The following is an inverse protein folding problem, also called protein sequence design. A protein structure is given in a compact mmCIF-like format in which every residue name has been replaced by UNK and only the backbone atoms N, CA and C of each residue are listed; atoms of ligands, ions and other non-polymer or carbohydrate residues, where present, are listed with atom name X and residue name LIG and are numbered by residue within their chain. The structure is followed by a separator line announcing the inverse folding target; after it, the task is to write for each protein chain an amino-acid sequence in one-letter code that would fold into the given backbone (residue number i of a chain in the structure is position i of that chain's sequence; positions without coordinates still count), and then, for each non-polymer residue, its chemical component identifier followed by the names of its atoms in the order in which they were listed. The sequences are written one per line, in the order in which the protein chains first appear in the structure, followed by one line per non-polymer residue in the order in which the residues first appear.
data_IF_920749378207
#
_entry.id   IF_920749378207
#
_cell.length_a   1.000
_cell.length_b   1.000
_cell.length_c   1.000
_cell.angle_alpha   90.00
_cell.angle_beta   90.00
_cell.angle_gamma   90.00
#
_symmetry.space_group_name_H-M   'P 1'
#
loop_
_entity.id
_entity.type
_entity.pdbx_description
1 polymer ?
#
# COMPACT_ATOMS: atom_id res chain seq x y z
N UNK A 1 64.53 8.56 32.45
CA UNK A 1 63.89 7.90 32.80
C UNK A 1 62.65 7.45 33.31
N UNK A 2 61.71 8.69 33.87
CA UNK A 2 60.87 8.58 34.28
C UNK A 2 59.54 8.54 33.86
N UNK A 3 59.94 9.28 32.11
CA UNK A 3 58.85 9.63 31.36
C UNK A 3 58.39 8.52 30.66
N UNK A 4 59.81 7.40 30.24
CA UNK A 4 59.54 6.36 29.46
C UNK A 4 58.83 5.09 30.37
N UNK A 5 59.01 5.07 31.51
CA UNK A 5 57.88 4.03 32.19
C UNK A 5 56.31 4.43 32.39
N UNK A 6 56.14 6.39 32.56
CA UNK A 6 54.90 6.73 32.21
C UNK A 6 54.09 6.46 30.76
N UNK A 7 55.11 6.50 29.64
CA UNK A 7 54.28 6.63 28.49
C UNK A 7 54.27 4.79 28.39
N UNK A 8 54.66 3.79 29.00
CA UNK A 8 54.89 2.41 28.59
C UNK A 8 52.99 2.26 29.69
N UNK A 9 53.18 2.84 30.54
CA UNK A 9 51.86 2.50 31.67
C UNK A 9 51.02 3.16 30.51
N UNK A 10 50.70 4.41 29.89
CA UNK A 10 49.66 4.71 28.97
C UNK A 10 49.38 3.92 27.52
N UNK A 11 50.47 3.40 27.09
CA UNK A 11 50.65 2.47 25.89
C UNK A 11 49.65 1.19 26.06
N UNK A 12 49.99 1.07 27.43
CA UNK A 12 49.51 -0.71 27.80
C UNK A 12 47.76 -0.38 28.29
N UNK A 13 47.36 1.09 28.86
CA UNK A 13 45.89 0.96 29.00
C UNK A 13 45.70 1.18 27.51
N UNK A 14 45.93 2.32 27.10
CA UNK A 14 45.27 2.64 25.60
C UNK A 14 45.10 1.58 24.51
N UNK A 15 46.02 0.47 24.63
CA UNK A 15 45.67 -1.13 23.89
C UNK A 15 44.62 -1.77 24.01
N UNK A 16 44.28 -1.51 25.83
CA UNK A 16 43.37 -2.69 26.62
C UNK A 16 42.19 -1.94 25.86
N UNK A 17 42.21 -0.72 25.66
CA UNK A 17 40.73 -0.24 25.21
C UNK A 17 40.63 0.06 23.92
N UNK A 18 41.25 0.90 23.27
CA UNK A 18 41.69 0.80 21.64
C UNK A 18 39.99 0.46 20.95
N UNK A 19 40.41 -0.80 21.10
CA UNK A 19 39.18 -1.96 20.31
C UNK A 19 37.64 -1.68 20.47
N UNK A 20 37.52 -1.23 21.70
CA UNK A 20 36.58 -0.35 22.17
C UNK A 20 36.08 1.41 22.11
N UNK A 21 36.68 1.67 21.28
CA UNK A 21 36.52 3.22 21.74
C UNK A 21 36.63 3.66 20.37
N UNK A 22 35.73 4.82 19.83
CA UNK A 22 35.58 5.26 18.69
C UNK A 22 36.75 6.31 18.96
N UNK A 23 36.35 7.15 17.39
CA UNK A 23 37.26 8.35 17.34
C UNK A 23 37.21 9.55 18.21
N UNK A 24 36.55 9.79 18.72
CA UNK A 24 35.82 10.66 19.87
C UNK A 24 36.45 10.14 21.32
N UNK A 25 35.83 9.11 21.71
CA UNK A 25 36.48 8.64 22.95
C UNK A 25 38.01 8.37 22.83
N UNK A 26 38.66 8.23 21.89
CA UNK A 26 39.75 7.92 21.77
C UNK A 26 40.18 9.45 22.10
N UNK A 27 40.09 10.50 21.48
CA UNK A 27 40.74 11.89 21.71
C UNK A 27 40.48 12.39 23.11
N UNK A 28 39.40 12.09 22.96
CA UNK A 28 39.00 12.60 25.23
C UNK A 28 39.53 11.82 25.81
N UNK A 29 39.99 10.21 25.83
CA UNK A 29 40.94 9.65 27.07
C UNK A 29 42.29 10.02 26.62
N UNK A 30 42.99 10.23 25.30
CA UNK A 30 44.11 10.40 25.50
C UNK A 30 44.11 12.16 26.12
N UNK A 31 43.26 13.22 25.66
CA UNK A 31 43.16 14.47 26.54
C UNK A 31 43.18 14.42 27.89
N UNK A 32 42.44 13.24 28.34
CA UNK A 32 41.84 13.07 29.65
C UNK A 32 43.59 12.96 30.59
N UNK A 33 44.43 11.46 29.80
CA UNK A 33 45.44 11.06 30.27
C UNK A 33 46.59 12.45 30.24
N UNK A 34 46.50 12.85 29.42
CA UNK A 34 47.46 14.12 29.23
C UNK A 34 47.07 15.52 29.98
N UNK A 35 46.01 15.81 30.34
CA UNK A 35 45.07 16.54 31.59
C UNK A 35 46.29 16.29 32.98
N UNK A 36 45.64 14.96 33.22
CA UNK A 36 46.38 14.30 34.47
C UNK A 36 47.98 14.43 34.26
N UNK A 37 48.86 14.58 33.31
CA UNK A 37 50.19 14.20 33.52
C UNK A 37 50.37 15.97 33.61
N UNK A 38 49.50 17.07 33.33
CA UNK A 38 50.34 18.81 33.20
C UNK A 38 50.81 18.95 32.05
N UNK A 39 52.21 19.35 32.64
CA UNK A 39 53.06 19.97 31.56
C UNK A 39 54.16 18.58 30.44
N UNK A 40 53.97 18.80 29.34
CA UNK A 40 54.44 17.95 28.74
C UNK A 40 54.17 16.44 28.35
N UNK A 41 52.54 16.96 29.07
CA UNK A 41 51.65 15.45 28.84
C UNK A 41 51.23 15.36 27.52
N UNK A 42 50.81 16.25 26.67
CA UNK A 42 50.49 16.04 24.97
C UNK A 42 51.62 14.86 24.49
N UNK A 43 53.19 15.54 24.74
CA UNK A 43 53.77 14.87 23.98
C UNK A 43 54.05 13.24 24.77
N UNK A 44 53.94 13.03 25.93
CA UNK A 44 53.83 11.47 26.66
C UNK A 44 53.22 11.03 25.86
N UNK A 45 51.38 11.36 25.59
CA UNK A 45 50.78 10.78 25.35
C UNK A 45 50.64 10.67 24.09
N UNK A 46 50.90 11.59 22.95
CA UNK A 46 51.47 11.20 21.66
C UNK A 46 52.45 10.42 21.43
N UNK A 47 53.28 10.36 22.37
CA UNK A 47 54.25 9.11 22.12
C UNK A 47 53.93 7.33 22.50
N UNK A 48 52.99 7.48 23.38
CA UNK A 48 52.51 6.58 23.63
C UNK A 48 51.37 5.57 23.08
N UNK A 49 50.53 6.63 22.34
CA UNK A 49 48.86 6.07 21.58
C UNK A 49 49.61 6.37 20.25
N UNK A 50 50.37 7.47 20.06
CA UNK A 50 50.20 7.19 18.50
C UNK A 50 49.07 8.13 17.76
N UNK A 51 48.93 9.26 18.91
CA UNK A 51 47.75 9.99 18.18
C UNK A 51 48.77 11.01 18.09
N UNK A 52 48.18 12.38 17.24
CA UNK A 52 48.62 13.22 16.66
C UNK A 52 48.22 14.31 18.05
N UNK A 53 49.50 15.23 18.03
CA UNK A 53 49.28 15.96 19.42
C UNK A 53 48.59 17.41 19.70
N UNK A 54 47.82 17.20 17.99
CA UNK A 54 46.81 18.41 17.94
C UNK A 54 45.80 17.58 17.77
N UNK A 55 45.66 16.70 17.55
CA UNK A 55 44.04 15.60 17.98
C UNK A 55 43.58 15.66 19.54
N UNK A 56 45.11 14.96 20.32
CA UNK A 56 44.77 15.30 22.01
C UNK A 56 44.60 16.96 22.42
N UNK A 57 45.41 17.91 21.76
CA UNK A 57 44.96 19.20 22.11
C UNK A 57 43.57 19.43 21.79
N UNK A 58 42.95 19.17 20.67
CA UNK A 58 41.38 19.63 20.65
C UNK A 58 40.63 18.74 21.45
N UNK A 59 40.91 17.33 22.11
CA UNK A 59 40.17 16.37 23.50
C UNK A 59 40.21 17.41 24.57
N UNK A 60 41.46 17.98 24.79
CA UNK A 60 41.74 19.11 25.88
C UNK A 60 40.56 19.87 25.87
N UNK A 61 40.58 20.96 24.70
CA UNK A 61 39.87 22.18 24.62
C UNK A 61 38.47 21.76 24.61
N UNK A 62 38.30 20.83 24.20
CA UNK A 62 36.85 19.84 24.58
C UNK A 62 36.01 19.36 25.59
N UNK A 63 37.32 18.83 26.48
CA UNK A 63 36.53 18.32 27.77
C UNK A 63 37.16 19.85 29.14
N UNK A 64 37.84 20.86 28.79
CA UNK A 64 37.63 21.70 29.38
C UNK A 64 36.31 22.83 29.19
N UNK A 65 36.20 22.80 27.48
CA UNK A 65 34.91 23.42 27.50
C UNK A 65 33.52 22.94 28.41
N UNK A 66 33.26 21.39 28.13
CA UNK A 66 32.58 20.37 29.03
C UNK A 66 32.71 20.73 30.35
N UNK A 67 33.45 20.96 31.23
CA UNK A 67 34.09 21.39 32.50
C UNK A 67 33.54 23.11 32.82
N UNK A 68 33.51 23.57 31.51
CA UNK A 68 33.16 25.26 31.67
C UNK A 68 31.25 25.13 31.95
N UNK A 69 30.87 24.44 31.01
CA UNK A 69 28.98 24.25 30.77
C UNK A 69 28.68 23.18 30.68
N UNK A 70 28.60 22.53 32.26
CA UNK A 70 28.03 21.39 32.61
C UNK A 70 26.93 21.00 31.74
N UNK A 71 25.85 22.38 31.50
CA UNK A 71 25.06 21.83 30.94
C UNK A 71 24.26 21.41 29.15
N UNK A 72 25.57 22.21 28.75
CA UNK A 72 25.76 22.17 27.61
C UNK A 72 25.43 20.37 26.78
N UNK A 73 24.68 20.82 25.95
CA UNK A 73 24.34 19.48 25.17
C UNK A 73 25.36 18.83 24.56
N UNK A 74 25.66 17.70 24.58
CA UNK A 74 26.18 16.35 24.51
C UNK A 74 26.22 16.07 22.77
N UNK A 75 26.82 16.92 21.84
CA UNK A 75 26.54 16.35 20.48
C UNK A 75 27.25 14.79 20.33
N UNK A 76 25.78 14.12 19.88
CA UNK A 76 26.03 12.72 19.38
C UNK A 76 26.83 12.49 18.14
N UNK A 77 27.72 13.45 17.36
CA UNK A 77 28.63 13.46 16.18
C UNK A 77 29.97 12.65 16.90
N UNK A 78 30.46 11.79 16.21
CA UNK A 78 32.01 11.35 16.73
C UNK A 78 32.90 12.64 16.05
N UNK A 79 32.17 13.35 15.08
CA UNK A 79 33.68 14.52 14.30
C UNK A 79 32.74 16.04 14.50
N UNK A 80 33.40 16.92 14.42
CA UNK A 80 32.85 17.93 14.60
C UNK A 80 32.40 18.68 13.49
N UNK A 81 31.22 19.52 12.92
CA UNK A 81 30.90 20.17 11.66
C UNK A 81 32.30 20.75 10.94
N UNK A 82 32.00 20.08 9.82
CA UNK A 82 33.19 20.20 8.51
C UNK A 82 34.02 19.20 8.33
N UNK A 83 34.14 18.35 9.47
CA UNK A 83 35.30 17.08 9.35
C UNK A 83 34.64 15.84 8.23
N UNK A 84 35.56 15.64 7.79
CA UNK A 84 35.27 14.44 6.79
C UNK A 84 35.45 14.84 5.41
N UNK A 85 35.29 13.80 4.43
CA UNK A 85 35.17 13.68 3.12
C UNK A 85 34.41 14.89 2.70
N UNK A 86 34.80 16.28 2.19
CA UNK A 86 33.81 17.25 1.46
C UNK A 86 32.60 16.82 0.41
N UNK A 87 31.51 16.81 0.87
CA UNK A 87 30.43 16.35 -0.37
C UNK A 87 30.84 16.54 -1.46
N UNK A 88 30.82 15.61 -2.33
CA UNK A 88 30.82 15.90 -3.98
C UNK A 88 30.53 16.83 -4.89
N UNK A 89 29.22 17.51 -4.45
CA UNK A 89 28.78 18.58 -5.06
C UNK A 89 29.24 20.13 -4.42
N UNK A 90 30.69 19.95 -3.74
CA UNK A 90 31.76 20.67 -3.37
C UNK A 90 32.69 20.78 -3.88
N UNK A 91 33.03 19.57 -4.35
CA UNK A 91 34.00 19.11 -5.23
C UNK A 91 33.93 19.91 -6.42
N UNK A 92 32.62 19.05 -7.21
CA UNK A 92 32.15 19.48 -8.50
C UNK A 92 31.07 20.25 -8.54
N UNK A 93 30.76 21.15 -8.45
CA UNK A 93 29.60 22.45 -8.21
C UNK A 93 28.81 22.28 -9.64
N UNK A 94 29.21 21.66 -10.58
CA UNK A 94 27.75 21.15 -11.61
C UNK A 94 27.25 20.07 -11.71
N UNK A 95 27.69 19.10 -11.13
CA UNK A 95 26.86 17.81 -11.21
C UNK A 95 25.28 17.57 -10.28
N UNK A 96 25.21 18.48 -9.68
CA UNK A 96 23.84 18.76 -8.98
C UNK A 96 22.73 19.20 -10.37
N UNK A 97 23.07 20.51 -11.08
CA UNK A 97 22.83 20.76 -11.89
C UNK A 97 22.43 19.88 -13.61
N UNK A 98 23.82 18.95 -13.47
CA UNK A 98 23.88 18.21 -14.87
C UNK A 98 22.91 16.98 -14.39
N UNK A 99 22.42 16.63 -12.75
CA UNK A 99 21.52 15.58 -12.70
C UNK A 99 20.36 16.16 -12.64
N UNK A 100 19.97 16.85 -12.79
CA UNK A 100 18.52 17.66 -12.44
C UNK A 100 18.04 17.64 -13.89
N UNK A 101 18.95 18.01 -15.07
CA UNK A 101 18.33 17.96 -16.49
C UNK A 101 18.27 17.00 -17.19
N UNK A 102 19.07 16.19 -16.49
CA UNK A 102 18.81 14.36 -16.82
C UNK A 102 17.17 13.49 -16.37
N UNK A 103 17.28 14.28 -15.10
CA UNK A 103 15.70 14.01 -14.68
C UNK A 103 14.66 14.57 -14.68
N UNK A 104 15.14 15.60 -15.44
CA UNK A 104 13.33 16.90 -15.57
C UNK A 104 12.85 16.08 -17.06
N UNK A 105 11.84 16.07 -16.55
CA UNK A 105 10.49 15.55 -17.62
C UNK A 105 10.64 16.05 -19.14
N UNK A 106 10.79 17.55 -19.15
CA UNK A 106 11.24 18.03 -20.65
C UNK A 106 12.49 17.39 -20.85
N UNK A 107 13.32 17.25 -20.74
CA UNK A 107 14.58 16.53 -21.24
C UNK A 107 14.49 14.97 -21.73
N UNK A 108 13.19 14.43 -21.39
CA UNK A 108 12.90 13.04 -21.19
C UNK A 108 12.64 12.80 -23.09
N UNK A 109 12.18 13.79 -23.49
CA UNK A 109 11.59 13.78 -25.09
C UNK A 109 10.15 12.98 -24.53
N UNK A 110 9.45 13.17 -25.93
CA UNK A 110 8.22 12.19 -26.14
C UNK A 110 8.40 10.66 -26.14
N UNK A 111 7.34 10.51 -25.28
CA UNK A 111 7.07 8.85 -25.10
C UNK A 111 7.55 7.78 -26.82
N UNK A 112 6.69 8.70 -27.86
CA UNK A 112 6.63 7.91 -29.10
C UNK A 112 8.19 8.44 -29.98
N UNK A 113 9.55 9.13 -29.27
CA UNK A 113 10.57 8.83 -29.62
C UNK A 113 11.42 7.72 -29.23
N UNK A 114 11.66 7.04 -30.24
CA UNK A 114 12.71 6.09 -29.92
C UNK A 114 14.04 6.56 -29.17
N UNK A 115 14.62 7.67 -29.89
CA UNK A 115 15.81 8.09 -29.09
C UNK A 115 16.09 8.82 -27.22
N UNK A 116 14.64 9.12 -26.86
CA UNK A 116 14.88 9.62 -25.55
C UNK A 116 14.06 9.19 -24.50
N UNK A 117 13.75 8.23 -24.48
CA UNK A 117 13.02 7.03 -23.89
C UNK A 117 13.46 6.15 -22.98
N UNK A 118 13.89 6.49 -21.74
CA UNK A 118 14.42 5.57 -20.77
C UNK A 118 14.54 5.89 -19.68
N UNK A 119 13.60 4.89 -19.05
CA UNK A 119 13.57 4.72 -17.43
C UNK A 119 15.22 4.35 -16.90
N UNK A 120 15.98 5.44 -16.70
CA UNK A 120 16.80 5.64 -16.36
C UNK A 120 17.33 4.92 -14.99
N UNK A 121 18.21 4.01 -14.65
CA UNK A 121 17.76 3.40 -13.30
C UNK A 121 19.52 4.42 -12.80
N UNK A 122 19.81 4.44 -11.96
CA UNK A 122 20.89 5.42 -10.98
C UNK A 122 22.25 5.06 -11.21
N UNK A 123 22.04 3.72 -11.99
CA UNK A 123 23.44 3.27 -12.54
C UNK A 123 23.53 3.46 -13.94
N UNK A 124 22.44 4.13 -14.59
CA UNK A 124 22.78 5.17 -15.68
C UNK A 124 22.80 6.09 -15.94
N UNK A 125 22.14 6.61 -14.73
CA UNK A 125 22.93 8.20 -14.87
C UNK A 125 24.04 8.54 -14.32
N UNK A 126 24.32 7.35 -13.05
CA UNK A 126 26.00 7.80 -12.89
C UNK A 126 26.98 7.51 -14.41
N UNK A 127 26.19 6.92 -15.31
CA UNK A 127 27.00 6.66 -16.56
C UNK A 127 26.89 7.57 -17.15
N UNK A 128 26.11 8.46 -17.28
CA UNK A 128 25.61 9.69 -18.05
C UNK A 128 26.49 10.77 -17.70
N UNK A 129 26.51 10.69 -16.60
CA UNK A 129 27.31 11.86 -15.69
C UNK A 129 28.65 11.99 -15.48
N UNK A 130 29.16 10.36 -15.79
CA UNK A 130 30.52 9.96 -16.15
C UNK A 130 30.92 10.43 -17.66
N UNK A 131 29.90 10.63 -18.50
CA UNK A 131 30.12 10.87 -19.98
C UNK A 131 30.53 12.50 -20.21
N UNK A 132 29.95 13.29 -18.94
CA UNK A 132 29.67 14.39 -18.96
C UNK A 132 30.85 14.75 -17.78
N UNK A 133 31.79 14.63 -18.10
CA UNK A 133 32.65 14.65 -16.69
C UNK A 133 32.79 14.94 -15.56
N UNK A 134 31.49 13.82 -14.93
CA UNK A 134 31.03 14.37 -13.17
C UNK A 134 31.23 12.59 -13.00
N UNK A 135 32.55 12.34 -12.82
CA UNK A 135 32.86 11.40 -11.74
C UNK A 135 31.95 10.65 -10.53
N UNK A 136 30.66 10.42 -10.97
CA UNK A 136 30.04 9.55 -9.25
C UNK A 136 29.43 8.00 -9.82
N UNK A 137 29.01 7.69 -8.60
CA UNK A 137 28.57 6.78 -8.48
C UNK A 137 26.96 6.69 -8.12
N UNK A 138 26.33 5.31 -8.65
CA UNK A 138 25.29 4.98 -8.63
C UNK A 138 24.36 5.41 -7.12
N UNK A 139 24.86 5.16 -6.15
CA UNK A 139 24.85 5.26 -4.89
C UNK A 139 24.55 7.02 -4.16
N UNK A 140 25.67 7.62 -4.88
CA UNK A 140 25.60 8.80 -4.77
C UNK A 140 24.68 9.44 -5.78
N UNK A 141 24.44 9.43 -7.16
CA UNK A 141 23.06 9.81 -7.51
C UNK A 141 21.96 9.51 -6.60
N UNK A 142 21.64 8.21 -6.23
CA UNK A 142 20.51 8.02 -5.83
C UNK A 142 20.35 8.71 -4.14
N UNK A 143 21.54 9.22 -3.89
CA UNK A 143 21.90 9.93 -2.22
C UNK A 143 21.39 11.41 -3.23
N UNK A 144 22.11 12.21 -4.17
CA UNK A 144 21.72 13.60 -4.31
C UNK A 144 20.15 13.52 -5.02
N UNK A 145 19.42 12.58 -5.51
CA UNK A 145 18.17 12.70 -5.83
C UNK A 145 17.23 12.61 -4.61
N UNK A 146 17.47 11.62 -3.53
CA UNK A 146 16.53 12.80 -2.31
C UNK A 146 16.82 13.47 -1.76
N UNK A 147 18.21 14.00 -1.81
CA UNK A 147 18.42 15.66 -1.02
C UNK A 147 18.31 16.90 -2.21
N UNK A 148 17.92 16.17 -3.62
CA UNK A 148 17.10 17.21 -4.34
C UNK A 148 15.27 16.60 -4.23
N UNK A 149 14.80 16.09 -3.23
CA UNK A 149 13.43 15.95 -3.33
C UNK A 149 12.53 14.67 -4.01
N UNK A 150 13.81 13.74 -4.91
CA UNK A 150 12.93 13.21 -6.06
C UNK A 150 13.25 11.74 -5.11
N UNK A 151 11.96 10.90 -5.64
CA UNK A 151 11.30 9.69 -4.93
C UNK A 151 11.18 9.02 -5.84
N UNK A 152 11.06 7.64 -5.86
CA UNK A 152 10.52 6.71 -7.13
C UNK A 152 8.89 6.51 -6.66
N UNK A 153 8.38 7.15 -8.05
CA UNK A 153 6.70 7.41 -7.35
C UNK A 153 6.02 6.30 -8.13
N UNK A 154 5.00 5.64 -8.00
CA UNK A 154 4.28 4.81 -8.63
C UNK A 154 2.93 6.28 -9.13
N UNK A 155 1.70 5.75 -10.06
CA UNK A 155 1.48 6.19 -10.54
C UNK A 155 0.21 5.80 -9.69
N UNK A 156 -0.46 7.34 -9.61
CA UNK A 156 -1.56 7.58 -8.39
C UNK A 156 -2.69 7.84 -9.38
N UNK A 157 -3.76 6.97 -8.74
CA UNK A 157 -5.10 7.28 -9.41
C UNK A 157 -5.82 8.07 -8.57
N UNK A 158 -5.88 9.36 -8.93
CA UNK A 158 -6.62 10.54 -8.09
C UNK A 158 -7.45 11.15 -9.11
N UNK A 159 -7.63 10.76 -10.95
CA UNK A 159 -8.18 11.81 -11.78
C UNK A 159 -9.34 10.87 -11.56
N UNK A 160 -10.40 11.73 -11.18
CA UNK A 160 -12.35 11.27 -11.05
C UNK A 160 -12.49 11.44 -12.53
N UNK A 161 -13.57 10.56 -13.09
CA UNK A 161 -14.28 11.27 -14.46
C UNK A 161 -15.06 12.17 -14.33
N UNK A 162 -16.07 12.52 -14.90
CA UNK A 162 -17.41 14.02 -14.25
C UNK A 162 -17.39 13.82 -13.32
N UNK A 163 -17.50 15.02 -12.13
CA UNK A 163 -17.86 15.24 -11.22
C UNK A 163 -19.22 15.39 -11.22
N UNK A 164 -19.90 14.71 -10.30
CA UNK A 164 -21.24 15.05 -10.46
C UNK A 164 -22.02 16.02 -9.18
N UNK A 165 -21.85 17.27 -9.59
CA UNK A 165 -22.74 18.37 -8.42
C UNK A 165 -23.24 17.49 -7.33
N UNK A 166 -24.42 16.41 -6.88
CA UNK A 166 -24.48 15.51 -5.83
C UNK A 166 -24.01 14.57 -4.92
N UNK A 167 -22.39 15.07 -5.46
CA UNK A 167 -22.17 13.50 -5.07
C UNK A 167 -21.76 13.49 -3.47
N UNK A 168 -21.53 14.66 -3.57
CA UNK A 168 -21.43 14.79 -1.56
C UNK A 168 -22.46 14.72 -0.93
N UNK A 169 -23.70 14.85 -1.60
CA UNK A 169 -25.43 14.80 -1.06
C UNK A 169 -25.51 13.16 -0.91
N UNK A 170 -25.25 12.39 -2.06
CA UNK A 170 -25.82 11.24 -2.30
C UNK A 170 -24.54 9.97 -1.08
N UNK A 171 -23.40 10.76 -0.85
CA UNK A 171 -23.18 9.97 0.22
C UNK A 171 -23.08 10.54 1.38
N UNK A 172 -24.04 11.77 2.28
CA UNK A 172 -24.50 11.82 2.98
C UNK A 172 -25.60 10.88 3.45
N UNK A 173 -26.10 11.04 2.01
CA UNK A 173 -27.68 10.45 2.31
C UNK A 173 -27.48 8.50 2.23
N UNK A 174 -26.77 7.62 1.66
CA UNK A 174 -26.44 7.02 1.83
C UNK A 174 -25.80 6.79 3.46
N UNK A 175 -25.01 7.30 4.00
CA UNK A 175 -24.94 7.22 5.19
C UNK A 175 -25.89 7.43 6.33
N UNK A 176 -26.47 8.57 6.42
CA UNK A 176 -27.83 8.48 6.96
C UNK A 176 -28.98 7.48 6.95
N UNK A 177 -29.54 6.02 5.92
CA UNK A 177 -29.56 5.84 5.45
C UNK A 177 -28.78 4.48 6.15
N UNK A 178 -27.94 4.19 6.43
CA UNK A 178 -27.13 2.73 6.83
C UNK A 178 -26.99 3.30 8.33
N UNK A 179 -26.72 4.44 8.85
CA UNK A 179 -26.90 4.79 10.12
C UNK A 179 -28.45 4.51 10.82
N UNK A 180 -29.38 4.79 10.11
CA UNK A 180 -30.79 4.78 10.55
C UNK A 180 -31.13 3.08 10.66
N UNK A 181 -30.94 2.04 9.68
CA UNK A 181 -30.95 0.36 9.44
C UNK A 181 -30.37 -0.56 10.68
N UNK A 182 -29.10 0.27 10.98
CA UNK A 182 -28.12 -0.15 12.05
C UNK A 182 -29.01 -0.20 13.23
N UNK A 183 -29.14 1.52 13.81
CA UNK A 183 -29.92 1.46 14.83
C UNK A 183 -31.11 0.59 14.83
N UNK A 184 -32.04 0.68 13.86
CA UNK A 184 -32.93 -0.80 13.94
C UNK A 184 -32.60 -2.21 13.47
N UNK A 185 -31.47 -2.45 13.92
CA UNK A 185 -30.86 -4.18 13.51
C UNK A 185 -30.91 -4.61 12.59
N UNK A 186 -31.16 -3.92 11.05
CA UNK A 186 -30.98 -4.35 9.82
C UNK A 186 -30.22 -4.38 9.47
N UNK A 187 -29.99 -5.78 8.39
CA UNK A 187 -28.68 -5.77 7.91
C UNK A 187 -28.21 -4.55 6.77
N UNK A 188 -27.09 -4.34 6.77
CA UNK A 188 -26.55 -3.03 5.70
C UNK A 188 -25.61 -3.51 5.14
N UNK A 189 -24.75 -3.94 3.49
CA UNK A 189 -24.03 -4.96 2.93
C UNK A 189 -23.65 -3.76 2.20
N UNK A 190 -22.42 -4.12 1.47
CA UNK A 190 -21.95 -3.35 0.28
C UNK A 190 -21.01 -4.52 -0.73
N UNK A 191 -21.40 -4.35 -1.74
CA UNK A 191 -21.41 -5.17 -2.77
C UNK A 191 -20.72 -5.25 -3.48
N UNK A 192 -19.85 -5.69 -4.55
CA UNK A 192 -19.21 -5.27 -5.50
C UNK A 192 -18.63 -6.69 -6.58
N UNK A 193 -18.32 -6.38 -7.73
CA UNK A 193 -17.14 -7.39 -8.34
C UNK A 193 -15.52 -7.35 -7.79
N UNK A 194 -15.11 -7.73 -7.38
CA UNK A 194 -14.10 -8.13 -7.49
C UNK A 194 -13.36 -8.08 -8.90
N UNK A 195 -11.92 -7.15 -9.15
CA UNK A 195 -11.24 -7.54 -10.57
C UNK A 195 -11.22 -9.04 -10.64
N UNK A 196 -11.71 -9.24 -12.34
CA UNK A 196 -11.59 -11.16 -12.47
C UNK A 196 -10.73 -11.27 -12.95
N UNK A 197 -9.64 -12.24 -12.05
CA UNK A 197 -8.55 -12.84 -12.25
C UNK A 197 -8.29 -14.12 -13.21
N UNK A 198 -7.03 -14.56 -13.76
CA UNK A 198 -7.02 -15.76 -14.90
C UNK A 198 -6.44 -16.58 -13.67
N UNK A 199 -6.96 -17.33 -13.99
CA UNK A 199 -7.34 -19.11 -13.38
C UNK A 199 -6.04 -19.92 -14.34
N UNK A 200 -4.64 -20.44 -13.18
CA UNK A 200 -3.71 -21.32 -13.87
C UNK A 200 -2.42 -20.68 -13.34
N UNK A 201 -1.53 -21.11 -14.11
CA UNK A 201 0.10 -20.89 -13.71
C UNK A 201 0.50 -19.64 -14.18
N UNK A 202 0.05 -18.53 -13.72
CA UNK A 202 0.17 -16.91 -14.40
C UNK A 202 0.81 -16.34 -13.04
N UNK A 203 1.52 -15.24 -13.52
CA UNK A 203 2.80 -14.52 -12.88
C UNK A 203 1.44 -13.16 -12.09
N UNK A 204 1.30 -13.99 -10.54
CA UNK A 204 0.38 -12.85 -9.69
C UNK A 204 1.61 -11.93 -8.92
N UNK A 205 1.30 -10.25 -9.01
CA UNK A 205 1.49 -9.16 -8.36
C UNK A 205 2.35 -9.36 -6.60
N UNK A 206 3.37 -9.13 -6.49
CA UNK A 206 3.84 -9.58 -5.38
C UNK A 206 4.67 -10.18 -5.04
N UNK A 207 5.37 -11.07 -3.57
CA UNK A 207 6.54 -11.66 -3.49
C UNK A 207 5.94 -12.57 -2.20
N UNK A 208 6.10 -14.09 -2.11
CA UNK A 208 6.27 -14.54 -1.04
C UNK A 208 7.97 -15.46 -0.89
N UNK A 209 7.98 -15.32 0.56
CA UNK A 209 9.00 -15.67 1.05
C UNK A 209 9.33 -18.00 0.41
N UNK A 210 10.58 -18.12 -0.22
CA UNK A 210 10.74 -19.21 -0.66
C UNK A 210 11.94 -19.08 -0.93
N UNK A 211 12.65 -20.51 -0.65
CA UNK A 211 14.20 -21.21 -0.53
C UNK A 211 15.01 -20.13 -1.70
N UNK A 212 16.15 -19.49 -1.33
CA UNK A 212 16.28 -18.83 -2.27
C UNK A 212 17.07 -19.54 -3.79
N UNK A 213 16.62 -19.00 -4.52
CA UNK A 213 16.90 -19.66 -5.95
C UNK A 213 16.28 -20.23 -6.40
N UNK A 214 14.67 -20.93 -5.83
CA UNK A 214 13.48 -21.81 -5.79
C UNK A 214 12.24 -20.68 -5.78
N UNK A 215 12.05 -19.91 -6.81
CA UNK A 215 11.05 -19.32 -7.11
C UNK A 215 9.41 -20.29 -7.93
N UNK A 216 8.52 -19.91 -7.85
CA UNK A 216 7.52 -20.66 -8.53
C UNK A 216 7.51 -20.41 -10.32
N UNK A 217 7.79 -21.43 -10.87
CA UNK A 217 7.90 -20.91 -11.65
C UNK A 217 6.01 -21.17 -12.15
N UNK A 218 6.20 -20.30 -13.52
CA UNK A 218 4.90 -19.43 -14.02
C UNK A 218 4.58 -19.56 -15.35
N UNK A 219 4.28 -19.49 -16.13
CA UNK A 219 3.62 -19.22 -17.52
C UNK A 219 4.35 -18.15 -17.82
N UNK A 220 5.34 -18.00 -19.39
CA UNK A 220 5.83 -17.01 -19.77
C UNK A 220 5.02 -15.92 -20.24
N UNK A 221 3.84 -16.18 -20.80
CA UNK A 221 2.64 -15.65 -21.44
C UNK A 221 1.43 -15.66 -20.39
N UNK A 222 0.52 -14.79 -20.83
CA UNK A 222 -0.58 -14.48 -20.00
C UNK A 222 -2.05 -14.81 -20.86
N UNK A 223 -1.62 -15.85 -21.74
CA UNK A 223 -2.89 -16.24 -22.31
C UNK A 223 -3.91 -16.91 -21.61
N UNK A 224 -4.78 -16.85 -21.57
CA UNK A 224 -6.14 -17.58 -21.10
C UNK A 224 -6.65 -18.94 -21.66
N UNK A 225 -6.29 -19.76 -20.49
CA UNK A 225 -6.59 -21.22 -20.46
C UNK A 225 -8.01 -21.05 -21.13
N UNK A 226 -8.27 -21.58 -22.12
CA UNK A 226 -9.78 -21.72 -22.74
C UNK A 226 -10.98 -22.67 -21.42
N UNK A 227 -10.16 -23.71 -20.69
CA UNK A 227 -10.66 -24.74 -19.86
C UNK A 227 -10.82 -23.85 -18.50
N UNK A 228 -10.00 -23.13 -18.39
CA UNK A 228 -9.59 -22.48 -16.91
C UNK A 228 -10.91 -20.89 -16.87
N UNK A 229 -10.17 -20.77 -17.77
CA UNK A 229 -11.47 -18.82 -18.21
C UNK A 229 -10.53 -18.31 -17.02
N UNK A 230 -11.86 -17.20 -16.25
CA UNK A 230 -11.15 -16.42 -15.31
C UNK A 230 -11.98 -16.76 -14.52
N UNK A 231 -11.66 -16.29 -13.09
CA UNK A 231 -12.58 -16.39 -11.57
C UNK A 231 -13.48 -14.82 -12.03
N UNK A 232 -14.35 -14.75 -11.57
CA UNK A 232 -15.18 -13.64 -11.24
C UNK A 232 -15.43 -13.75 -9.44
N UNK A 233 -14.85 -12.97 -8.73
CA UNK A 233 -15.12 -13.03 -7.64
C UNK A 233 -16.94 -12.20 -7.26
N UNK A 234 -17.48 -12.28 -6.94
CA UNK A 234 -18.63 -11.30 -6.52
C UNK A 234 -18.55 -11.44 -5.09
N UNK A 235 -18.10 -10.13 -4.18
CA UNK A 235 -18.21 -9.66 -2.91
C UNK A 235 -19.12 -9.29 -2.39
N UNK A 236 -19.78 -9.34 -1.44
CA UNK A 236 -21.13 -8.66 -0.09
C UNK A 236 -20.44 -8.64 1.54
N UNK A 237 -20.15 -7.76 1.51
CA UNK A 237 -19.71 -7.18 2.55
C UNK A 237 -20.64 -7.02 3.94
N UNK A 238 -20.76 -6.99 4.99
CA UNK A 238 -21.60 -6.64 5.71
C UNK A 238 -20.52 -5.85 6.79
N UNK A 239 -21.43 -4.94 6.78
CA UNK A 239 -20.76 -3.20 7.47
C UNK A 239 -21.19 -3.15 9.21
N UNK A 240 -21.82 -4.40 9.69
CA UNK A 240 -21.62 -4.17 10.89
C UNK A 240 -20.80 -5.48 11.55
N UNK A 241 -20.86 -6.41 11.41
CA UNK A 241 -20.29 -7.48 11.97
C UNK A 241 -18.25 -7.44 11.37
N UNK A 242 -18.07 -6.75 10.42
CA UNK A 242 -16.68 -7.22 9.22
C UNK A 242 -16.71 -8.33 9.06
N UNK A 243 -17.89 -8.91 8.29
CA UNK A 243 -17.69 -10.17 7.70
C UNK A 243 -18.17 -9.92 6.36
N UNK A 244 -17.60 -11.44 5.44
CA UNK A 244 -18.12 -11.06 4.29
C UNK A 244 -18.10 -12.23 3.52
N UNK A 245 -18.94 -12.66 2.75
CA UNK A 245 -19.11 -13.43 1.61
C UNK A 245 -18.85 -13.22 0.20
N UNK A 246 -17.78 -14.05 -0.68
CA UNK A 246 -17.44 -14.57 -1.99
C UNK A 246 -17.72 -15.69 -2.47
N UNK A 247 -18.85 -15.30 -3.57
CA UNK A 247 -18.81 -15.72 -4.93
C UNK A 247 -18.14 -16.08 -5.83
N UNK A 248 -16.92 -17.08 -5.99
CA UNK A 248 -16.47 -17.51 -7.22
C UNK A 248 -17.02 -17.80 -8.40
N UNK A 249 -17.33 -17.08 -9.74
CA UNK A 249 -18.14 -17.19 -10.56
C UNK A 249 -17.24 -18.19 -11.99
N UNK A 250 -17.57 -18.83 -12.45
CA UNK A 250 -16.73 -18.94 -13.59
C UNK A 250 -17.00 -18.86 -14.65
N UNK A 251 -18.52 -17.97 -14.83
CA UNK A 251 -19.07 -18.14 -16.57
C UNK A 251 -19.11 -16.59 -16.78
N UNK A 252 -20.13 -15.85 -16.73
CA UNK A 252 -20.21 -14.31 -16.86
C UNK A 252 -20.97 -13.20 -15.40
N UNK A 253 -19.90 -12.20 -15.19
CA UNK A 253 -20.11 -11.24 -14.59
C UNK A 253 -21.31 -10.87 -15.06
N UNK A 254 -22.60 -11.32 -14.43
CA UNK A 254 -24.14 -10.63 -15.03
C UNK A 254 -25.10 -9.91 -13.84
N UNK A 255 -26.27 -9.37 -13.80
CA UNK A 255 -26.94 -9.15 -12.65
C UNK A 255 -27.50 -10.03 -11.87
N UNK A 256 -27.81 -10.93 -12.41
CA UNK A 256 -28.65 -12.41 -11.90
C UNK A 256 -27.33 -13.16 -11.07
N UNK A 257 -25.83 -13.43 -11.57
CA UNK A 257 -24.84 -13.50 -10.84
C UNK A 257 -24.95 -12.78 -9.44
N UNK A 258 -24.69 -11.24 -9.49
CA UNK A 258 -24.77 -10.41 -8.60
C UNK A 258 -25.62 -10.97 -7.68
N UNK A 259 -27.08 -10.96 -8.20
CA UNK A 259 -28.11 -10.67 -7.04
C UNK A 259 -28.14 -12.31 -6.32
N UNK A 260 -27.91 -13.47 -7.20
CA UNK A 260 -27.49 -14.89 -6.80
C UNK A 260 -26.33 -14.92 -5.26
N UNK A 261 -25.50 -13.81 -6.13
CA UNK A 261 -24.60 -13.71 -4.58
C UNK A 261 -25.38 -12.86 -3.53
N UNK A 262 -25.79 -11.76 -3.41
CA UNK A 262 -26.35 -11.62 -2.76
C UNK A 262 -27.08 -12.61 -1.88
N UNK A 263 -28.05 -13.33 -2.75
CA UNK A 263 -29.33 -14.91 -2.09
C UNK A 263 -27.77 -15.33 -0.96
N UNK A 264 -27.19 -15.78 -1.98
CA UNK A 264 -26.58 -16.63 -0.71
C UNK A 264 -25.68 -16.10 0.55
N UNK A 265 -25.11 -15.12 0.44
CA UNK A 265 -24.69 -14.58 1.95
C UNK A 265 -25.66 -14.20 2.77
N UNK A 266 -27.23 -14.20 2.05
CA UNK A 266 -28.29 -14.14 3.04
C UNK A 266 -28.79 -15.65 3.59
N UNK A 267 -28.74 -16.56 2.76
CA UNK A 267 -28.34 -18.10 3.55
C UNK A 267 -27.96 -17.87 4.19
N UNK A 268 -26.49 -18.15 3.80
CA UNK A 268 -24.79 -18.95 4.86
C UNK A 268 -24.86 -17.88 5.57
N UNK A 269 -25.08 -16.43 5.85
CA UNK A 269 -24.68 -15.59 7.10
C UNK A 269 -25.63 -14.70 7.65
N UNK A 270 -26.42 -13.94 6.81
CA UNK A 270 -27.29 -13.19 6.70
C UNK A 270 -28.37 -13.33 7.75
N UNK A 271 -29.31 -14.27 7.71
CA UNK A 271 -30.39 -14.75 8.38
C UNK A 271 -29.85 -15.87 9.52
N UNK A 272 -28.77 -15.85 9.24
CA UNK A 272 -28.09 -16.90 11.07
C UNK A 272 -28.45 -15.68 12.20
N UNK A 273 -27.57 -14.16 11.70
CA UNK A 273 -27.51 -13.01 12.47
C UNK A 273 -28.74 -12.48 12.36
N UNK A 274 -29.35 -11.91 11.18
CA UNK A 274 -30.65 -11.11 11.19
C UNK A 274 -31.84 -11.93 11.46
N UNK A 275 -32.16 -12.94 11.48
CA UNK A 275 -33.41 -13.83 11.73
C UNK A 275 -34.45 -12.38 11.80
N UNK A 276 -34.66 -11.74 12.35
CA UNK A 276 -35.63 -10.68 12.17
C UNK A 276 -35.65 -10.00 11.37
N UNK A 277 -35.10 -9.63 10.73
CA UNK A 277 -35.03 -8.35 9.53
C UNK A 277 -35.96 -8.53 8.68
N UNK A 278 -36.47 -7.47 8.39
CA UNK A 278 -37.73 -7.34 7.30
C UNK A 278 -37.38 -6.29 6.40
N UNK A 279 -35.77 -5.58 6.06
CA UNK A 279 -35.33 -4.89 5.51
C UNK A 279 -33.69 -5.59 5.57
N UNK A 280 -33.59 -5.45 3.84
CA UNK A 280 -31.70 -5.52 3.51
C UNK A 280 -31.76 -3.82 2.93
N UNK A 281 -30.45 -3.30 3.23
CA UNK A 281 -29.72 -2.32 2.64
C UNK A 281 -29.10 -3.00 1.66
N UNK A 282 -28.90 -2.74 0.44
CA UNK A 282 -27.69 -2.74 -0.33
C UNK A 282 -27.00 -1.33 -0.85
N UNK A 283 -25.65 -1.44 -0.50
CA UNK A 283 -24.90 -0.17 -1.60
C UNK A 283 -24.35 -0.85 -2.43
N UNK A 284 -23.98 0.18 -3.98
CA UNK A 284 -23.38 -0.46 -4.78
C UNK A 284 -22.67 0.66 -4.93
N UNK A 285 -21.53 0.08 -5.90
CA UNK A 285 -21.21 0.71 -7.22
C UNK A 285 -22.24 1.36 -8.43
N UNK A 286 -22.43 2.07 -9.57
CA UNK A 286 -23.51 2.82 -10.14
C UNK A 286 -23.08 1.90 -11.55
N UNK A 287 -22.01 0.80 -11.76
CA UNK A 287 -21.73 0.13 -13.15
C UNK A 287 -21.71 -1.08 -12.85
N UNK A 288 -21.28 -1.49 -14.14
CA UNK A 288 -21.52 -3.52 -14.11
C UNK A 288 -22.49 -3.94 -13.92
N UNK A 289 -22.35 -5.31 -13.44
CA UNK A 289 -23.72 -5.85 -12.75
C UNK A 289 -24.66 -5.25 -12.17
N UNK A 290 -23.76 -4.31 -11.06
CA UNK A 290 -24.69 -3.65 -9.83
C UNK A 290 -24.99 -2.37 -10.77
N UNK A 291 -25.41 -2.04 -11.91
CA UNK A 291 -25.81 -0.60 -12.42
C UNK A 291 -27.01 -0.51 -11.96
N UNK A 292 -27.16 0.70 -12.20
CA UNK A 292 -28.46 1.58 -11.30
C UNK A 292 -29.53 1.40 -12.65
N UNK A 293 -28.96 1.69 -13.83
CA UNK A 293 -29.39 1.46 -15.25
C UNK A 293 -29.89 0.36 -16.06
N UNK A 294 -29.49 -0.94 -14.64
CA UNK A 294 -29.68 -2.25 -15.41
C UNK A 294 -31.21 -2.67 -15.20
N UNK A 295 -32.36 -2.78 -15.87
CA UNK A 295 -33.51 -3.72 -15.72
C UNK A 295 -33.48 -4.98 -14.98
N UNK A 296 -32.18 -5.80 -15.81
CA UNK A 296 -32.35 -7.30 -15.16
C UNK A 296 -31.72 -7.19 -13.69
N UNK A 297 -30.95 -6.00 -13.35
CA UNK A 297 -31.01 -6.23 -11.90
C UNK A 297 -31.88 -5.38 -11.10
N UNK A 298 -32.76 -4.94 -11.20
CA UNK A 298 -34.23 -4.69 -10.68
C UNK A 298 -34.87 -5.99 -10.87
N UNK A 299 -35.28 -6.64 -11.70
CA UNK A 299 -35.97 -7.72 -12.04
C UNK A 299 -35.05 -8.83 -10.81
N UNK A 300 -33.66 -9.01 -10.82
CA UNK A 300 -33.46 -10.12 -10.15
C UNK A 300 -33.61 -9.72 -8.63
N UNK A 301 -33.69 -8.69 -8.42
CA UNK A 301 -33.91 -7.92 -7.09
C UNK A 301 -35.05 -7.95 -6.83
N UNK A 302 -35.59 -8.07 -7.83
CA UNK A 302 -37.66 -8.87 -7.08
C UNK A 302 -37.82 -9.88 -6.91
N UNK A 303 -37.16 -10.75 -7.56
CA UNK A 303 -37.15 -12.04 -7.36
C UNK A 303 -36.12 -12.34 -5.63
N UNK A 304 -35.26 -11.53 -5.52
CA UNK A 304 -34.74 -11.98 -4.06
C UNK A 304 -35.66 -11.16 -3.18
N UNK A 305 -36.32 -10.31 -2.86
CA UNK A 305 -36.82 -9.80 -2.46
C UNK A 305 -38.30 -10.58 -1.81
N UNK A 306 -38.86 -11.15 -3.08
CA UNK A 306 -39.93 -12.71 -2.81
C UNK A 306 -39.03 -13.45 -1.76
N UNK A 307 -38.62 -14.41 -2.67
CA UNK A 307 -37.51 -15.27 -2.24
C UNK A 307 -36.77 -15.02 -0.51
N UNK A 308 -36.81 -13.98 -0.23
CA UNK A 308 -36.19 -13.92 1.07
C UNK A 308 -37.37 -13.23 2.27
N UNK A 309 -38.91 -12.78 1.44
CA UNK A 309 -39.67 -12.02 2.11
C UNK A 309 -39.36 -10.60 2.74
N UNK A 310 -37.91 -10.05 2.18
CA UNK A 310 -36.92 -8.93 2.91
C UNK A 310 -38.20 -7.83 1.75
N UNK A 311 -37.78 -6.60 2.29
CA UNK A 311 -38.04 -5.14 1.88
C UNK A 311 -36.32 -4.52 1.37
N UNK A 312 -35.66 -4.78 -0.03
CA UNK A 312 -34.65 -4.66 -0.47
C UNK A 312 -34.47 -3.05 -0.19
N UNK A 313 -33.92 -2.76 0.34
CA UNK A 313 -33.40 -0.60 -0.03
C UNK A 313 -31.87 -0.77 -0.57
N UNK A 314 -32.18 -0.35 -2.36
CA UNK A 314 -30.52 -0.10 -2.62
C UNK A 314 -29.99 1.72 -2.82
N UNK A 315 -29.19 1.77 -2.92
CA UNK A 315 -28.28 3.07 -2.91
C UNK A 315 -26.95 2.68 -3.40
N UNK A 316 -26.90 3.24 -4.83
CA UNK A 316 -25.79 3.38 -5.58
C UNK A 316 -24.67 4.43 -5.26
N UNK A 317 -23.72 4.20 -5.00
CA UNK A 317 -22.43 5.89 -5.35
C UNK A 317 -22.71 6.49 -6.78
N UNK A 318 -22.14 7.49 -6.52
CA UNK A 318 -22.27 8.51 -7.86
C UNK A 318 -21.87 7.79 -8.63
N UNK A 319 -21.43 8.08 -9.86
CA UNK A 319 -20.74 7.64 -11.40
C UNK A 319 -19.28 8.24 -10.70
N UNK A 320 -18.42 7.44 -11.51
CA UNK A 320 -16.72 7.78 -10.81
C UNK A 320 -16.39 7.30 -9.52
N UNK A 321 -17.26 7.18 -8.30
CA UNK A 321 -16.86 7.18 -7.65
C UNK A 321 -16.61 5.34 -6.53
N UNK A 322 -16.71 4.77 -7.64
CA UNK A 322 -16.76 3.14 -7.11
C UNK A 322 -15.37 2.67 -6.06
N UNK A 323 -13.88 3.68 -6.16
CA UNK A 323 -13.32 3.62 -4.91
C UNK A 323 -13.54 3.74 -3.57
N UNK A 324 -14.89 4.33 -3.47
CA UNK A 324 -15.27 4.59 -2.17
C UNK A 324 -16.38 3.54 -1.59
N UNK A 325 -16.32 2.79 -2.85
CA UNK A 325 -17.28 1.48 -2.02
C UNK A 325 -16.49 0.73 -0.77
N UNK A 326 -17.16 0.60 0.57
CA UNK A 326 -16.53 0.11 1.27
C UNK A 326 -15.53 -1.30 1.29
N UNK A 327 -16.51 -2.11 0.61
CA UNK A 327 -15.97 -3.60 0.13
C UNK A 327 -14.82 -3.49 0.03
N UNK A 328 -14.44 -2.49 -0.77
CA UNK A 328 -12.77 -2.34 -1.65
C UNK A 328 -11.83 -2.18 -0.38
N UNK A 329 -12.12 -1.04 0.38
CA UNK A 329 -10.98 -0.86 1.16
C UNK A 329 -11.12 -1.72 3.00
N UNK A 330 -12.45 -2.71 2.83
CA UNK A 330 -12.49 -3.46 4.31
C UNK A 330 -12.35 -4.93 4.05
N UNK A 331 -12.33 -5.24 2.59
CA UNK A 331 -12.46 -6.87 2.39
C UNK A 331 -11.56 -7.18 0.72
N UNK A 332 -11.67 -6.48 -0.06
CA UNK A 332 -10.87 -6.75 -1.17
C UNK A 332 -9.58 -6.21 -1.41
N UNK A 333 -9.15 -5.07 -0.38
CA UNK A 333 -7.65 -4.72 -0.39
C UNK A 333 -7.10 -6.32 0.37
N UNK A 334 -7.48 -6.14 1.35
CA UNK A 334 -7.21 -7.56 2.53
C UNK A 334 -6.88 -9.18 1.33
N UNK A 335 -8.09 -9.55 0.78
CA UNK A 335 -7.92 -10.45 -0.34
C UNK A 335 -6.81 -10.47 -1.25
N UNK A 336 -6.74 -9.46 -1.86
CA UNK A 336 -5.67 -9.08 -2.61
C UNK A 336 -4.14 -8.98 -1.91
N UNK A 337 -3.97 -8.64 -0.41
CA UNK A 337 -2.98 -9.16 0.17
C UNK A 337 -2.73 -10.22 0.28
N UNK A 338 -3.69 -10.67 0.95
CA UNK A 338 -3.50 -12.68 0.89
C UNK A 338 -3.11 -13.57 -0.10
N UNK A 339 -3.24 -12.93 -1.30
CA UNK A 339 -2.82 -14.08 -2.40
C UNK A 339 -1.80 -13.55 -3.37
N UNK A 340 -0.82 -12.15 -2.68
CA UNK A 340 -0.21 -11.94 -3.77
C UNK A 340 1.46 -12.54 -3.53
N UNK A 341 2.06 -12.63 -4.98
CA UNK A 341 3.11 -13.14 -5.29
C UNK A 341 2.30 -14.89 -5.19
N UNK A 342 1.19 -15.05 -4.96
CA UNK A 342 0.89 -16.72 -5.37
C UNK A 342 0.27 -16.62 -6.45
N UNK A 343 0.35 -17.98 -7.69
CA UNK A 343 -0.08 -18.19 -8.43
C UNK A 343 -1.71 -18.74 -8.49
N UNK A 344 -2.25 -18.12 -8.95
CA UNK A 344 -3.94 -18.55 -8.88
C UNK A 344 -4.26 -20.28 -9.75
N UNK A 345 -3.81 -20.85 -9.49
CA UNK A 345 -3.70 -22.17 -10.37
C UNK A 345 -4.69 -22.87 -10.23
N UNK A 346 -6.17 -22.48 -9.51
CA UNK A 346 -7.24 -23.37 -9.79
C UNK A 346 -8.43 -22.75 -8.77
N UNK A 347 -9.59 -22.77 -9.29
CA UNK A 347 -11.06 -22.54 -8.54
C UNK A 347 -10.87 -22.83 -6.94
N UNK A 348 -10.34 -23.90 -6.95
CA UNK A 348 -10.33 -23.99 -5.49
C UNK A 348 -9.51 -23.40 -4.62
N UNK A 349 -7.88 -23.07 -4.71
CA UNK A 349 -6.89 -22.50 -4.47
C UNK A 349 -7.55 -20.72 -4.15
N UNK A 350 -8.60 -20.44 -5.08
CA UNK A 350 -9.12 -19.05 -4.57
C UNK A 350 -9.95 -19.06 -3.93
N UNK A 351 -10.45 -20.09 -3.99
CA UNK A 351 -11.75 -19.98 -2.99
C UNK A 351 -11.15 -20.30 -1.76
N UNK A 352 -10.50 -21.02 -1.62
CA UNK A 352 -9.36 -21.10 -0.49
C UNK A 352 -8.24 -20.47 0.20
N UNK A 353 -8.30 -19.33 -0.42
CA UNK A 353 -7.34 -18.33 -0.51
C UNK A 353 -7.98 -17.18 0.13
N UNK A 354 -9.16 -16.80 -0.62
CA UNK A 354 -10.50 -15.80 -0.37
C UNK A 354 -10.89 -16.22 0.90
N UNK A 355 -11.18 -17.46 1.46
CA UNK A 355 -11.73 -17.64 2.74
C UNK A 355 -10.94 -17.95 4.13
N UNK A 356 -9.70 -17.71 3.94
CA UNK A 356 -8.76 -17.73 4.64
C UNK A 356 -8.28 -16.35 5.01
N UNK A 357 -8.66 -15.48 4.46
CA UNK A 357 -8.58 -13.82 4.27
C UNK A 357 -9.07 -13.43 5.54
N UNK A 358 -8.24 -13.11 6.66
CA UNK A 358 -8.67 -12.56 7.85
C UNK A 358 -7.52 -11.16 8.67
N UNK A 359 -7.93 -10.48 9.59
CA UNK A 359 -7.22 -9.32 10.05
C UNK A 359 -7.31 -8.76 11.30
N UNK A 360 -5.82 -7.98 11.88
CA UNK A 360 -5.98 -8.05 13.33
C UNK A 360 -7.63 -7.34 13.88
N UNK A 361 -8.70 -6.60 12.94
CA UNK A 361 -9.53 -6.30 13.28
C UNK A 361 -10.67 -7.15 13.38
N UNK A 362 -10.49 -8.46 13.25
CA UNK A 362 -11.38 -9.76 13.17
C UNK A 362 -12.38 -9.65 12.35
N UNK A 363 -11.62 -9.09 10.26
CA UNK A 363 -12.11 -9.67 9.46
C UNK A 363 -12.56 -11.09 9.23
N UNK A 364 -13.61 -11.66 8.83
CA UNK A 364 -13.86 -13.20 7.98
C UNK A 364 -14.67 -13.01 7.25
N UNK A 365 -14.10 -13.68 6.08
CA UNK A 365 -14.80 -14.11 4.88
C UNK A 365 -14.86 -15.61 4.39
N UNK A 366 -15.71 -15.64 4.04
CA UNK A 366 -16.57 -17.09 3.67
C UNK A 366 -16.52 -17.05 2.34
N UNK A 367 -15.73 -18.44 1.67
CA UNK A 367 -16.09 -18.02 0.03
C UNK A 367 -16.59 -19.63 -0.10
N UNK A 368 -17.25 -19.44 -1.45
CA UNK A 368 -17.77 -20.71 -2.35
C UNK A 368 -17.85 -20.45 -3.92
N UNK A 369 -17.33 -22.00 -4.31
CA UNK A 369 -17.34 -21.35 -6.34
C UNK A 369 -18.82 -21.50 -6.54
N UNK A 370 -19.35 -21.14 -7.57
CA UNK A 370 -20.38 -20.32 -8.27
C UNK A 370 -20.18 -21.16 -9.40
N UNK A 371 -20.59 -22.59 -9.83
CA UNK A 371 -20.71 -23.02 -11.01
C UNK A 371 -22.19 -22.86 -12.11
N UNK A 372 -22.82 -22.09 -11.57
CA UNK A 372 -24.10 -21.24 -12.26
C UNK A 372 -23.93 -21.16 -13.79
N UNK A 373 -24.58 -20.77 -14.21
CA UNK A 373 -24.60 -20.43 -15.96
C UNK A 373 -25.51 -19.04 -15.75
N UNK A 374 -24.75 -18.14 -16.58
CA UNK A 374 -25.79 -16.97 -16.10
C UNK A 374 -25.57 -16.11 -17.81
N UNK A 375 -26.81 -16.36 -18.43
CA UNK A 375 -27.10 -15.87 -19.86
C UNK A 375 -26.72 -14.45 -20.05
N UNK A 376 -25.91 -13.98 -21.24
CA UNK A 376 -25.23 -12.64 -21.22
C UNK A 376 -26.68 -12.24 -22.42
N UNK A 377 -26.64 -10.66 -22.44
CA UNK A 377 -27.71 -9.99 -23.24
C UNK A 377 -29.17 -10.03 -23.33
N UNK A 378 -29.61 -10.70 -21.98
CA UNK A 378 -30.91 -11.13 -21.74
C UNK A 378 -31.44 -9.64 -21.48
N UNK A 379 -32.65 -8.85 -22.52
CA UNK A 379 -33.36 -7.91 -22.56
C UNK A 379 -34.47 -7.81 -21.82
N UNK A 380 -34.89 -7.08 -20.93
CA UNK A 380 -36.12 -6.81 -20.22
C UNK A 380 -37.04 -5.97 -20.82
N UNK A 381 -38.17 -6.30 -21.01
CA UNK A 381 -39.15 -5.65 -21.86
C UNK A 381 -39.91 -4.70 -20.71
N UNK A 382 -40.57 -3.49 -21.32
CA UNK A 382 -40.97 -2.97 -20.26
C UNK A 382 -42.39 -3.63 -19.60
N UNK A 383 -42.58 -4.36 -19.87
CA UNK A 383 -44.11 -5.00 -19.10
C UNK A 383 -43.58 -5.79 -17.95
N UNK A 384 -42.18 -6.80 -18.26
CA UNK A 384 -41.26 -7.10 -17.23
C UNK A 384 -40.71 -5.92 -16.01
N UNK A 385 -40.33 -4.50 -16.34
CA UNK A 385 -40.20 -3.87 -15.37
C UNK A 385 -41.33 -3.42 -15.55
N UNK A 386 -42.22 -3.51 -15.39
CA UNK A 386 -43.66 -2.41 -14.66
C UNK A 386 -44.31 -3.36 -13.83
N UNK A 387 -43.63 -4.79 -13.58
CA UNK A 387 -44.29 -5.77 -12.47
C UNK A 387 -43.19 -5.72 -11.39
N UNK A 388 -42.00 -5.11 -11.51
CA UNK A 388 -41.02 -4.48 -10.03
C UNK A 388 -41.91 -3.64 -9.09
N UNK A 389 -41.63 -4.31 -7.99
CA UNK A 389 -42.49 -3.29 -7.56
C UNK A 389 -41.14 -2.48 -6.28
N UNK A 390 -40.88 -1.78 -7.15
CA UNK A 390 -40.00 -0.77 -6.99
C UNK A 390 -40.79 0.88 -6.54
N UNK A 391 -39.81 1.41 -5.35
CA UNK A 391 -40.28 2.46 -5.34
C UNK A 391 -39.48 3.40 -5.37
N UNK A 392 -39.10 4.29 -5.94
CA UNK A 392 -38.18 5.23 -6.02
C UNK A 392 -37.94 6.40 -5.05
N UNK A 393 -36.34 6.37 -4.13
CA UNK A 393 -36.34 7.71 -3.54
C UNK A 393 -36.96 9.16 -3.76
N UNK A 394 -37.53 10.14 -3.03
CA UNK A 394 -37.28 11.53 -3.12
C UNK A 394 -35.83 12.07 -3.96
N UNK A 395 -34.84 11.93 -3.46
CA UNK A 395 -33.62 12.17 -3.02
C UNK A 395 -32.89 10.73 -4.42
N UNK A 396 -32.68 11.43 -5.43
CA UNK A 396 -32.19 10.87 -6.90
C UNK A 396 -32.63 9.20 -6.60
N UNK A 397 -33.80 8.95 -7.07
CA UNK A 397 -34.70 7.95 -7.16
C UNK A 397 -33.69 6.96 -8.12
N UNK A 398 -33.27 7.74 -9.09
CA UNK A 398 -32.15 6.91 -10.05
C UNK A 398 -31.31 6.03 -9.51
N UNK A 399 -30.91 6.50 -8.36
CA UNK A 399 -29.25 5.55 -7.42
C UNK A 399 -30.30 5.09 -5.90
N UNK A 400 -31.39 5.55 -5.88
CA UNK A 400 -31.67 5.03 -4.43
C UNK A 400 -33.11 5.09 -4.34
N UNK A 401 -33.94 3.39 -3.95
CA UNK A 401 -34.63 3.10 -4.54
C UNK A 401 -34.99 1.68 -3.53
N UNK A 402 -36.34 1.38 -3.52
CA UNK A 402 -36.62 0.30 -2.98
C UNK A 402 -37.58 -0.55 -3.14
N UNK A 403 -37.60 -1.97 -3.17
CA UNK A 403 -37.85 -2.96 -3.89
C UNK A 403 -38.48 -3.75 -3.12
N UNK A 404 -40.07 -3.75 -2.97
CA UNK A 404 -40.99 -5.04 -1.88
C UNK A 404 -41.31 -6.17 -2.32
N UNK A 405 -41.35 -7.08 -1.46
CA UNK A 405 -41.90 -8.37 -2.04
C UNK A 405 -43.23 -8.26 -2.31
N UNK A 406 -43.63 -8.95 -3.99
CA UNK A 406 -45.17 -9.12 -3.67
C UNK A 406 -45.86 -10.33 -2.42
N UNK A 407 -47.01 -9.66 -2.02
CA UNK A 407 -47.84 -9.92 -1.36
C UNK A 407 -48.30 -11.56 -1.92
#
# INVERSE_FOLDING_TARGET
MQDAAVAERIRRKYRALDAMMDERLRRHWAAAEAMALGWGGLSVVSAATRLARNTIAAGVRELEYRRAHPRAAVSVRVRSPGGGRKPLTVIDPGLRRALEALVDPVTRGHPESPLRWTCKSTARLAEELRRQDHPVTDRTVAALLKDTGYSLQANRKTREGSSNPDRNAQFEYINRQVIALRKRRQPVVSVDTKKKELVGEFKNAGQEWHPKGQPPRVNVHDFPDKKLGKAIPYGVYDLASNEGWVSVGIDHDTAQFAVASIGRWWREMGSVRFGRATELMISADGGGSNSSRNRLWKVALQGLANELGLTLRVCHFPPGTSKWNKIEHRMFCFITQNWRGRPLTSYQVIVNLIGNTTTKNGLKVKAALDTGRYETGIEITDEQLARVNCTPAKFHGEWNYTIRPHV
#
